data_IF_855522037875
#
_entry.id   IF_855522037875
#
_cell.length_a   1.000
_cell.length_b   1.000
_cell.length_c   1.000
_cell.angle_alpha   90.00
_cell.angle_beta   90.00
_cell.angle_gamma   90.00
#
_symmetry.space_group_name_H-M   'P 1'
#
loop_
_entity.id
_entity.type
_entity.pdbx_description
1 polymer ?
#
# COMPACT_ATOMS: atom_id res chain seq x y z
N UNK A 1 32.77 27.02 9.45
CA UNK A 1 31.97 26.43 8.64
C UNK A 1 30.96 24.97 9.78
N UNK A 2 29.79 24.91 9.19
CA UNK A 2 28.96 24.06 10.15
C UNK A 2 29.47 22.97 9.53
N UNK A 3 29.68 21.88 10.00
CA UNK A 3 29.50 20.31 9.13
C UNK A 3 28.21 20.70 8.44
N UNK A 4 28.14 21.05 7.08
CA UNK A 4 26.87 20.08 6.49
C UNK A 4 26.06 19.68 7.06
N UNK A 5 25.01 19.60 7.68
CA UNK A 5 24.45 18.10 7.80
C UNK A 5 23.68 17.55 6.89
N UNK A 6 24.36 16.31 6.85
CA UNK A 6 23.54 15.15 5.74
C UNK A 6 22.39 15.40 5.56
N UNK A 7 21.99 15.25 4.06
CA UNK A 7 20.50 15.99 4.08
C UNK A 7 19.72 14.05 4.13
N UNK A 8 18.10 14.29 4.06
CA UNK A 8 17.74 12.73 4.74
C UNK A 8 18.03 11.99 2.96
N UNK A 9 18.17 11.92 1.85
CA UNK A 9 18.39 11.95 0.76
C UNK A 9 20.22 11.41 0.87
N UNK A 10 20.89 11.46 1.52
CA UNK A 10 22.51 11.34 1.37
C UNK A 10 22.25 10.09 2.67
N UNK A 11 21.26 9.94 3.77
CA UNK A 11 21.48 9.36 4.90
C UNK A 11 20.72 8.10 4.08
N UNK A 12 19.47 8.08 3.44
CA UNK A 12 19.27 7.01 2.86
C UNK A 12 20.15 6.31 1.32
N UNK A 13 20.73 7.48 0.75
CA UNK A 13 21.73 6.90 0.08
C UNK A 13 22.65 5.98 0.61
N UNK A 14 23.01 6.10 1.94
CA UNK A 14 23.77 5.30 2.62
C UNK A 14 23.47 3.97 3.26
N UNK A 15 21.52 4.35 3.59
CA UNK A 15 20.79 2.99 4.49
C UNK A 15 21.00 1.94 2.81
N UNK A 16 20.70 2.18 2.10
CA UNK A 16 21.07 0.58 0.71
C UNK A 16 22.23 -0.22 1.28
N UNK A 17 23.27 0.62 2.08
CA UNK A 17 24.10 -0.28 2.59
C UNK A 17 24.61 -0.32 4.57
N UNK A 18 23.20 -0.17 4.40
CA UNK A 18 23.38 -0.01 6.31
C UNK A 18 23.44 -1.75 6.70
N UNK A 19 24.47 -2.60 6.42
CA UNK A 19 24.82 -4.20 7.30
C UNK A 19 23.85 -4.11 8.41
N UNK A 20 22.58 -4.83 8.39
CA UNK A 20 21.78 -4.62 9.12
C UNK A 20 22.54 -6.22 9.83
N UNK A 21 23.20 -6.20 11.16
CA UNK A 21 24.09 -7.10 11.91
C UNK A 21 23.32 -8.89 11.80
N UNK A 22 23.99 -9.54 11.33
CA UNK A 22 23.37 -10.89 11.13
C UNK A 22 22.48 -11.33 12.32
N UNK A 23 23.30 -11.34 13.49
CA UNK A 23 22.14 -11.52 14.81
C UNK A 23 21.43 -10.74 14.68
N UNK A 24 21.09 -9.25 14.69
CA UNK A 24 19.71 -8.90 14.47
C UNK A 24 18.55 -9.22 13.30
N UNK A 25 18.89 -9.14 12.43
CA UNK A 25 18.21 -10.17 11.28
C UNK A 25 17.71 -11.66 11.55
N UNK A 26 18.60 -12.64 12.24
CA UNK A 26 18.11 -13.53 12.73
C UNK A 26 17.31 -13.14 13.58
N UNK A 27 17.11 -12.17 14.59
CA UNK A 27 16.21 -12.14 15.91
C UNK A 27 14.94 -12.07 15.54
N UNK A 28 14.93 -10.71 14.25
CA UNK A 28 13.48 -10.38 13.44
C UNK A 28 12.97 -11.74 12.52
N UNK A 29 14.09 -12.37 12.20
CA UNK A 29 13.57 -14.08 11.62
C UNK A 29 13.13 -14.69 12.43
N UNK A 30 13.51 -14.94 13.94
CA UNK A 30 12.57 -15.02 14.85
C UNK A 30 11.55 -14.43 15.28
N UNK A 31 11.31 -13.49 15.41
CA UNK A 31 9.88 -12.80 15.77
C UNK A 31 8.70 -12.74 14.48
N UNK A 32 9.39 -13.06 13.42
CA UNK A 32 8.64 -13.50 11.91
C UNK A 32 8.01 -15.10 12.01
N UNK A 33 8.86 -16.16 12.87
CA UNK A 33 8.50 -17.36 13.00
C UNK A 33 9.66 -18.32 11.93
N UNK A 34 10.70 -17.87 11.66
CA UNK A 34 11.44 -18.68 10.91
C UNK A 34 12.66 -19.44 11.39
N UNK A 35 12.16 -19.30 12.99
CA UNK A 35 13.59 -19.91 13.62
C UNK A 35 13.34 -21.66 13.92
N UNK A 36 12.50 -22.48 13.00
CA UNK A 36 12.48 -23.63 13.03
C UNK A 36 13.08 -24.31 11.98
N UNK A 37 14.74 -24.83 12.30
CA UNK A 37 15.05 -25.65 12.06
C UNK A 37 14.94 -27.40 12.56
N UNK A 38 14.39 -27.91 12.56
CA UNK A 38 14.46 -29.63 12.87
C UNK A 38 15.81 -30.25 11.94
N UNK A 39 16.44 -31.32 12.16
CA UNK A 39 16.89 -31.48 11.38
C UNK A 39 16.51 -32.39 9.97
N UNK A 40 16.33 -32.44 9.02
CA UNK A 40 15.51 -33.18 8.50
C UNK A 40 14.41 -32.81 7.34
N UNK A 41 14.09 -31.58 8.08
CA UNK A 41 12.26 -31.45 7.82
C UNK A 41 12.45 -30.15 6.49
N UNK A 42 12.06 -29.45 5.53
CA UNK A 42 11.70 -28.67 5.02
C UNK A 42 10.62 -28.11 5.58
N UNK A 43 10.91 -26.94 5.61
CA UNK A 43 9.38 -26.10 5.84
C UNK A 43 8.03 -26.29 5.07
N UNK A 44 7.23 -26.47 5.16
CA UNK A 44 6.29 -26.78 4.11
C UNK A 44 5.65 -25.74 3.74
N UNK A 45 5.26 -25.62 2.99
CA UNK A 45 4.01 -24.45 2.06
C UNK A 45 3.39 -24.22 3.01
N UNK A 46 2.85 -25.32 3.93
CA UNK A 46 1.46 -24.61 5.23
C UNK A 46 2.22 -23.34 6.15
N UNK A 47 3.11 -23.76 6.70
CA UNK A 47 3.98 -23.16 7.66
C UNK A 47 4.38 -21.70 7.16
N UNK A 48 4.89 -21.68 5.70
CA UNK A 48 5.09 -20.46 5.36
C UNK A 48 3.92 -19.31 4.74
N UNK A 49 2.72 -19.94 4.38
CA UNK A 49 1.61 -19.09 4.33
C UNK A 49 1.08 -18.69 5.61
N UNK A 50 1.59 -18.65 6.91
CA UNK A 50 1.34 -18.14 8.24
C UNK A 50 2.46 -17.57 8.77
N UNK A 51 3.68 -17.33 8.15
CA UNK A 51 4.76 -16.42 8.79
C UNK A 51 4.62 -15.25 8.36
N UNK A 52 5.24 -14.14 8.80
CA UNK A 52 5.52 -12.67 8.57
C UNK A 52 6.67 -12.37 7.88
N UNK A 53 6.76 -11.58 6.91
CA UNK A 53 7.95 -11.34 6.17
C UNK A 53 9.04 -10.55 7.03
N UNK A 54 10.29 -10.86 7.15
CA UNK A 54 11.04 -10.79 7.62
C UNK A 54 11.93 -9.09 7.32
N UNK A 55 11.44 -8.84 6.48
CA UNK A 55 11.61 -7.49 5.75
C UNK A 55 10.71 -6.66 6.32
N UNK A 56 9.60 -6.82 5.84
CA UNK A 56 8.15 -5.82 6.55
C UNK A 56 8.29 -5.61 7.93
N UNK A 57 8.60 -7.00 8.61
CA UNK A 57 8.74 -6.58 10.26
C UNK A 57 10.21 -6.10 10.26
N UNK A 58 11.31 -5.83 9.78
CA UNK A 58 12.06 -4.42 10.03
C UNK A 58 12.00 -3.42 10.07
N UNK A 59 10.96 -3.26 8.78
CA UNK A 59 10.09 -1.90 8.67
C UNK A 59 9.29 -1.53 9.61
N UNK A 60 8.60 -2.09 9.83
CA UNK A 60 7.89 -1.54 10.95
C UNK A 60 8.15 -2.06 12.03
N UNK A 61 9.38 -2.46 12.34
CA UNK A 61 10.34 -2.11 13.94
C UNK A 61 10.64 -0.99 13.69
N UNK A 62 11.11 -0.72 12.60
CA UNK A 62 11.94 0.80 12.63
C UNK A 62 10.67 1.91 12.80
N UNK A 63 9.47 1.64 12.24
CA UNK A 63 8.82 2.83 12.16
C UNK A 63 7.59 3.05 13.02
N UNK A 64 7.89 1.93 14.34
CA UNK A 64 7.12 1.90 15.64
C UNK A 64 7.96 2.47 16.28
N UNK A 65 9.38 2.84 15.62
CA UNK A 65 10.27 4.09 16.90
C UNK A 65 10.75 4.91 16.67
N UNK A 66 10.49 5.19 14.97
CA UNK A 66 11.42 6.51 14.66
C UNK A 66 10.95 7.90 15.09
N UNK A 67 9.61 8.18 15.63
CA UNK A 67 9.24 9.17 15.98
C UNK A 67 9.35 9.30 17.46
N UNK A 68 10.23 8.12 18.08
CA UNK A 68 10.45 8.61 19.65
C UNK A 68 12.15 9.42 19.65
N UNK A 69 12.69 9.58 18.30
CA UNK A 69 14.03 9.63 18.26
C UNK A 69 14.13 11.26 17.62
N UNK A 70 12.67 11.79 17.33
CA UNK A 70 12.81 13.10 16.99
C UNK A 70 12.72 14.06 18.31
N UNK A 71 13.21 15.19 18.12
CA UNK A 71 12.95 16.51 19.03
C UNK A 71 11.96 16.77 19.35
N UNK A 72 11.07 16.68 17.65
CA UNK A 72 9.63 17.35 17.59
C UNK A 72 9.13 16.75 16.57
N UNK A 73 8.29 15.88 16.67
CA UNK A 73 7.85 14.55 15.60
C UNK A 73 6.26 15.23 15.02
N UNK A 74 6.13 15.47 13.75
CA UNK A 74 4.91 15.91 13.20
C UNK A 74 3.70 14.94 13.29
N UNK A 75 2.44 15.14 14.13
CA UNK A 75 1.90 14.48 13.84
C UNK A 75 1.00 13.57 13.54
N UNK A 76 1.59 13.85 11.88
CA UNK A 76 1.12 12.56 11.35
C UNK A 76 2.32 11.12 11.32
N UNK A 77 3.21 11.24 11.40
CA UNK A 77 4.81 10.72 12.25
C UNK A 77 4.32 9.99 13.23
N UNK A 78 4.13 10.59 14.31
CA UNK A 78 3.29 10.10 15.69
C UNK A 78 2.09 9.04 15.41
N UNK A 79 1.23 9.50 14.20
CA UNK A 79 -0.14 8.49 14.12
C UNK A 79 0.77 7.43 13.20
N UNK A 80 1.59 7.59 12.36
CA UNK A 80 2.24 6.52 11.59
C UNK A 80 2.72 5.31 12.97
N UNK A 81 3.65 6.03 13.53
CA UNK A 81 4.30 4.98 14.63
C UNK A 81 3.60 4.03 15.28
N UNK A 82 2.03 5.11 16.24
CA UNK A 82 1.49 4.76 16.65
C UNK A 82 0.43 3.13 15.67
N UNK A 83 0.24 3.54 14.48
CA UNK A 83 -0.35 2.07 13.94
C UNK A 83 0.82 1.06 13.71
N UNK A 84 1.78 1.60 13.25
CA UNK A 84 2.87 0.67 13.17
C UNK A 84 3.24 -0.18 14.30
N UNK A 85 2.82 -0.05 15.67
CA UNK A 85 2.73 -0.16 17.03
C UNK A 85 1.98 -1.30 17.48
N UNK A 86 0.98 -0.85 16.86
CA UNK A 86 -0.59 -1.44 16.85
C UNK A 86 -0.79 -2.53 15.84
N UNK A 87 0.02 -3.07 14.40
CA UNK A 87 -0.06 -3.54 13.37
C UNK A 87 0.98 -4.50 13.74
N UNK A 88 2.01 -3.98 14.42
CA UNK A 88 3.32 -4.99 14.84
C UNK A 88 2.32 -5.84 16.31
N UNK A 89 1.62 -5.37 17.26
CA UNK A 89 0.96 -6.06 17.90
C UNK A 89 0.12 -7.27 17.79
N UNK A 90 -0.89 -6.70 16.68
CA UNK A 90 -1.27 -7.75 15.80
C UNK A 90 -0.79 -9.39 15.40
N UNK A 91 0.27 -8.37 14.53
CA UNK A 91 1.10 -9.79 13.51
C UNK A 91 1.53 -10.79 14.70
N UNK A 92 2.01 -10.24 15.72
CA UNK A 92 2.59 -11.20 16.69
C UNK A 92 1.82 -12.00 17.80
N UNK A 93 0.79 -11.36 17.79
CA UNK A 93 -0.82 -12.20 18.61
C UNK A 93 -1.40 -13.17 17.52
N UNK A 94 -1.75 -14.11 18.08
CA UNK A 94 -2.83 -14.78 17.58
C UNK A 94 -4.12 -14.15 16.94
N UNK A 95 -4.46 -12.65 16.68
CA UNK A 95 -5.08 -12.28 16.53
C UNK A 95 -5.40 -11.71 14.71
N UNK A 96 -4.04 -11.71 14.37
CA UNK A 96 -3.45 -11.70 12.78
C UNK A 96 -3.97 -13.49 12.03
N UNK A 97 -4.87 -13.07 10.91
CA UNK A 97 -5.56 -14.63 10.21
C UNK A 97 -4.21 -14.46 9.39
N UNK A 98 -3.67 -16.33 9.49
CA UNK A 98 -3.45 -16.26 8.12
C UNK A 98 -4.28 -16.60 6.82
N UNK A 99 -3.17 -16.60 5.31
CA UNK A 99 -4.29 -16.48 4.27
C UNK A 99 -4.90 -17.61 3.93
N UNK A 100 -4.87 -18.75 4.32
CA UNK A 100 -5.77 -20.14 4.06
C UNK A 100 -6.63 -19.84 4.86
N UNK A 101 -6.99 -19.16 6.33
CA UNK A 101 -8.61 -18.93 6.99
C UNK A 101 -8.59 -17.98 6.48
N UNK A 102 -8.06 -16.62 5.87
CA UNK A 102 -8.83 -15.76 5.18
C UNK A 102 -9.61 -16.27 4.15
N UNK A 103 -8.86 -17.02 3.02
CA UNK A 103 -9.30 -17.95 1.78
C UNK A 103 -10.53 -18.28 1.90
N UNK A 104 -10.81 -19.26 3.36
CA UNK A 104 -11.72 -19.91 3.39
C UNK A 104 -13.05 -19.56 4.57
N UNK A 105 -12.66 -17.84 4.77
CA UNK A 105 -13.55 -16.71 5.52
C UNK A 105 -14.44 -16.42 4.67
N UNK A 106 -13.44 -16.01 3.22
CA UNK A 106 -14.00 -15.44 2.73
C UNK A 106 -15.31 -16.12 1.21
N UNK A 107 -16.37 -15.11 0.91
CA UNK A 107 -17.49 -16.05 0.34
C UNK A 107 -17.22 -16.50 -0.88
N UNK A 108 -17.15 -17.53 -1.66
CA UNK A 108 -16.89 -18.02 -2.66
C UNK A 108 -17.40 -17.50 -3.64
N UNK A 109 -18.52 -16.61 -4.17
CA UNK A 109 -19.16 -16.15 -5.33
C UNK A 109 -18.25 -14.83 -5.48
N UNK A 110 -16.76 -14.96 -5.07
CA UNK A 110 -16.21 -13.61 -5.13
C UNK A 110 -15.01 -13.78 -5.37
N UNK A 111 -14.01 -12.98 -6.49
CA UNK A 111 -12.33 -12.86 -6.58
C UNK A 111 -12.14 -11.72 -5.61
N UNK A 112 -11.44 -11.60 -4.76
CA UNK A 112 -10.68 -10.77 -3.88
C UNK A 112 -9.37 -10.85 -3.63
N UNK A 113 -8.94 -9.16 -3.97
CA UNK A 113 -7.42 -9.37 -4.56
C UNK A 113 -7.07 -8.37 -3.78
N UNK A 114 -5.36 -8.73 -2.57
CA UNK A 114 -5.00 -7.55 -2.07
C UNK A 114 -3.86 -7.43 -2.90
N UNK A 115 -3.50 -5.55 -2.41
CA UNK A 115 -1.93 -5.57 -2.81
C UNK A 115 -1.15 -5.06 -2.17
N UNK A 116 -0.11 -5.65 -1.71
CA UNK A 116 1.21 -5.44 -0.97
C UNK A 116 1.71 -4.18 -1.53
N UNK A 117 1.53 -3.22 -1.24
CA UNK A 117 1.66 -1.49 -1.16
C UNK A 117 3.07 -2.09 -0.45
N UNK A 118 3.97 -0.97 -0.97
CA UNK A 118 5.07 -0.14 -1.01
C UNK A 118 4.95 0.60 -0.20
N UNK A 119 6.15 1.85 0.55
CA UNK A 119 6.22 3.18 0.53
C UNK A 119 5.07 3.85 0.03
N UNK A 120 4.74 5.62 0.42
CA UNK A 120 4.59 5.71 -0.56
C UNK A 120 5.12 6.37 -1.55
N UNK A 121 5.29 6.61 -3.28
CA UNK A 121 6.14 7.39 -3.70
C UNK A 121 4.97 7.74 -5.29
N UNK A 122 5.48 9.61 -4.90
CA UNK A 122 4.71 10.52 -6.11
C UNK A 122 5.60 9.83 -7.57
N UNK A 123 4.28 9.55 -8.54
CA UNK A 123 4.82 8.73 -9.97
C UNK A 123 4.86 9.76 -10.74
N UNK A 124 3.58 11.13 -10.72
CA UNK A 124 3.19 12.14 -11.64
C UNK A 124 4.94 12.91 -12.22
N UNK A 125 4.79 12.98 -13.94
CA UNK A 125 5.53 13.66 -14.19
C UNK A 125 5.95 15.23 -13.88
N UNK A 126 4.77 15.75 -13.26
CA UNK A 126 5.17 16.96 -12.39
C UNK A 126 6.72 17.11 -11.21
N UNK A 127 6.83 15.83 -10.72
CA UNK A 127 7.42 15.82 -9.66
C UNK A 127 9.15 16.06 -9.70
N UNK A 128 9.30 16.83 -10.63
CA UNK A 128 10.77 17.38 -11.32
C UNK A 128 10.00 18.83 -11.11
N UNK A 129 8.92 19.66 -11.23
CA UNK A 129 8.47 20.96 -10.55
C UNK A 129 8.87 20.82 -9.16
N UNK A 130 8.97 20.19 -7.96
CA UNK A 130 9.37 20.19 -6.84
C UNK A 130 10.23 19.49 -6.44
N UNK A 131 10.90 19.03 -6.98
CA UNK A 131 12.47 18.61 -6.42
C UNK A 131 13.01 19.97 -6.06
N UNK A 132 14.10 20.04 -4.72
CA UNK A 132 14.21 20.98 -4.01
C UNK A 132 15.78 21.61 -4.88
N UNK A 133 15.50 22.91 -5.11
CA UNK A 133 16.99 23.58 -5.76
C UNK A 133 18.08 22.95 -5.16
N UNK A 134 19.44 22.74 -6.36
CA UNK A 134 20.36 21.82 -5.80
C UNK A 134 20.29 20.55 -6.30
N UNK A 135 19.28 19.83 -6.33
CA UNK A 135 19.21 18.50 -6.73
C UNK A 135 19.17 18.35 -8.03
N UNK A 136 20.12 17.54 -8.84
CA UNK A 136 19.93 17.24 -10.07
C UNK A 136 18.49 17.43 -10.43
N UNK A 137 18.12 17.48 -11.53
CA UNK A 137 16.37 17.05 -12.18
C UNK A 137 16.77 16.00 -13.08
N UNK A 138 16.36 14.83 -13.10
CA UNK A 138 16.39 13.89 -13.68
C UNK A 138 15.81 14.29 -15.25
N UNK A 139 16.91 13.65 -16.54
CA UNK A 139 16.04 14.26 -17.69
C UNK A 139 15.19 12.64 -18.30
N UNK A 140 14.65 11.63 -17.41
CA UNK A 140 13.54 10.78 -18.15
C UNK A 140 13.14 10.24 -16.97
N UNK A 141 11.68 10.11 -17.05
CA UNK A 141 10.84 9.26 -15.34
C UNK A 141 11.10 7.79 -15.41
N UNK A 142 12.40 7.31 -15.51
CA UNK A 142 12.35 5.84 -15.34
C UNK A 142 13.67 5.66 -14.00
N UNK A 143 14.24 6.39 -13.30
CA UNK A 143 15.46 6.44 -12.82
C UNK A 143 15.24 6.21 -11.36
N UNK A 144 16.28 5.14 -10.61
CA UNK A 144 16.47 4.92 -9.25
C UNK A 144 16.37 6.22 -8.31
N UNK A 145 16.93 7.47 -9.39
CA UNK A 145 16.64 8.97 -8.62
C UNK A 145 15.80 10.18 -8.39
N UNK A 146 14.72 9.57 -9.29
CA UNK A 146 12.93 9.73 -8.99
C UNK A 146 12.20 8.77 -7.94
N UNK A 147 12.48 7.46 -8.13
CA UNK A 147 11.57 7.02 -6.90
C UNK A 147 12.47 7.40 -5.55
N UNK A 148 13.80 7.86 -5.74
CA UNK A 148 14.15 8.31 -4.58
C UNK A 148 13.63 9.96 -4.21
N UNK A 149 13.37 10.92 -5.35
CA UNK A 149 12.94 12.06 -4.84
C UNK A 149 11.15 12.11 -4.30
N UNK A 150 10.47 10.99 -5.28
CA UNK A 150 9.05 11.36 -5.03
C UNK A 150 8.81 10.09 -3.20
N UNK A 151 9.61 9.51 -3.10
CA UNK A 151 9.53 9.30 -1.85
C UNK A 151 9.41 10.16 -0.60
N UNK A 152 10.76 10.99 -0.81
CA UNK A 152 11.01 12.03 0.32
C UNK A 152 9.81 13.31 0.32
N UNK A 153 9.33 13.70 -1.13
CA UNK A 153 8.21 14.20 -1.14
C UNK A 153 7.01 13.68 -0.79
N UNK A 154 6.90 12.65 -0.98
CA UNK A 154 5.20 11.63 0.08
C UNK A 154 5.48 11.96 1.89
N UNK A 155 6.63 11.80 2.26
CA UNK A 155 6.84 12.08 3.30
C UNK A 155 6.68 13.67 4.31
N UNK A 156 7.05 14.40 3.40
CA UNK A 156 6.82 15.96 3.65
C UNK A 156 5.81 16.25 3.62
N UNK A 157 5.19 16.37 4.89
CA UNK A 157 3.72 16.94 5.64
C UNK A 157 3.22 18.14 5.22
N UNK A 158 4.23 18.71 4.38
CA UNK A 158 3.72 20.48 3.44
C UNK A 158 3.00 20.10 1.91
N UNK A 159 2.89 18.95 1.81
CA UNK A 159 2.09 18.98 0.42
C UNK A 159 0.37 19.31 0.47
N UNK A 160 0.37 19.41 2.14
CA UNK A 160 -1.22 20.09 1.67
C UNK A 160 -0.93 22.13 1.81
N UNK A 161 0.28 22.36 1.72
CA UNK A 161 0.31 24.03 1.63
C UNK A 161 1.24 24.12 0.36
N UNK A 162 1.93 23.76 -0.24
CA UNK A 162 2.95 23.85 -1.12
C UNK A 162 2.99 23.52 -2.81
N UNK A 163 1.55 21.92 -2.91
CA UNK A 163 1.24 21.47 -4.36
C UNK A 163 -0.17 22.52 -4.55
N UNK A 164 -0.49 23.88 -3.85
CA UNK A 164 -1.59 24.63 -5.13
C UNK A 164 -1.43 24.20 -6.65
N UNK A 165 -2.54 24.57 -6.95
CA UNK A 165 -3.54 24.05 -8.55
C UNK A 165 -2.47 24.86 -9.53
N UNK A 166 -1.12 25.02 -9.20
CA UNK A 166 -0.16 25.41 -10.78
C UNK A 166 -0.19 24.62 -11.44
N UNK A 167 -1.34 24.13 -11.79
CA UNK A 167 -1.13 23.52 -13.63
C UNK A 167 -0.79 22.66 -13.32
N UNK A 168 -1.97 21.79 -13.09
CA UNK A 168 -2.30 20.01 -12.94
C UNK A 168 -2.87 19.83 -13.84
N UNK A 169 -2.89 20.07 -15.15
CA UNK A 169 -3.75 19.67 -16.28
C UNK A 169 -3.48 18.31 -16.07
N UNK A 170 -4.76 17.29 -16.17
CA UNK A 170 -4.37 15.74 -16.69
C UNK A 170 -3.46 15.60 -17.65
N UNK A 171 -2.59 14.93 -18.13
CA UNK A 171 -1.78 14.97 -19.27
C UNK A 171 -3.18 14.09 -20.01
N UNK A 172 -3.04 14.97 -21.45
CA UNK A 172 -4.33 15.26 -22.43
C UNK A 172 -4.32 13.54 -22.75
N UNK A 173 -2.95 12.53 -22.76
CA UNK A 173 -3.08 11.65 -22.52
C UNK A 173 -2.10 11.02 -21.69
N UNK A 174 -2.43 9.68 -21.10
CA UNK A 174 -1.95 8.79 -20.27
C UNK A 174 -1.30 9.06 -18.82
N UNK A 175 -1.40 7.96 -18.30
CA UNK A 175 -0.86 7.69 -16.58
C UNK A 175 -2.22 8.87 -15.57
N UNK A 176 -3.14 8.42 -15.10
CA UNK A 176 -4.19 8.65 -14.56
C UNK A 176 -3.40 8.62 -12.45
N UNK A 177 -2.25 8.50 -12.47
CA UNK A 177 -2.05 8.17 -11.37
C UNK A 177 -0.97 8.94 -10.97
N UNK A 178 -1.13 9.81 -9.99
CA UNK A 178 0.03 10.72 -9.42
C UNK A 178 0.61 10.37 -7.89
N UNK A 179 0.37 9.17 -7.80
CA UNK A 179 1.20 8.50 -6.43
C UNK A 179 1.08 6.69 -6.59
N UNK A 180 1.73 5.88 -5.61
CA UNK A 180 1.66 4.37 -5.83
C UNK A 180 2.14 4.63 -4.12
N UNK A 181 1.57 3.27 -3.30
CA UNK A 181 1.64 2.58 -2.36
C UNK A 181 1.07 3.65 -1.16
N UNK A 182 1.31 3.16 0.22
CA UNK A 182 0.34 3.93 1.35
C UNK A 182 1.21 3.97 2.69
N UNK A 183 0.80 5.01 3.22
CA UNK A 183 1.28 5.27 4.38
C UNK A 183 0.63 4.52 5.91
N UNK A 184 0.75 4.39 6.96
CA UNK A 184 0.06 3.72 7.88
C UNK A 184 -1.03 4.32 8.35
N UNK A 185 -0.94 5.71 7.87
CA UNK A 185 -2.12 6.50 8.15
C UNK A 185 -2.77 7.26 7.13
N UNK A 186 -2.68 6.97 5.90
CA UNK A 186 -3.38 7.38 5.30
C UNK A 186 -4.92 7.10 5.10
N UNK A 187 -5.86 8.25 4.38
CA UNK A 187 -7.45 8.27 3.99
C UNK A 187 -7.21 7.28 3.17
N UNK A 188 -8.83 6.89 2.82
CA UNK A 188 -9.00 6.12 1.78
C UNK A 188 -9.21 6.23 0.34
N UNK A 189 -9.32 7.64 0.31
CA UNK A 189 -9.08 8.54 -0.63
C UNK A 189 -7.71 8.76 -1.42
N UNK A 190 -6.50 8.58 -0.66
CA UNK A 190 -5.14 8.38 -0.68
C UNK A 190 -4.95 6.96 -1.41
N UNK A 191 -5.60 5.67 -0.50
CA UNK A 191 -5.51 4.38 -0.53
C UNK A 191 -6.16 4.04 -2.00
N UNK A 192 -7.13 4.72 -1.81
CA UNK A 192 -8.15 4.30 -3.14
C UNK A 192 -7.22 5.09 -5.00
N UNK A 193 -6.93 5.74 -4.48
CA UNK A 193 -6.15 6.57 -5.72
C UNK A 193 -4.82 5.72 -5.99
N UNK A 194 -4.01 5.14 -5.10
CA UNK A 194 -2.74 4.02 -5.75
C UNK A 194 -3.58 2.55 -5.40
N UNK A 195 -4.33 2.28 -5.17
CA UNK A 195 -4.84 0.69 -5.73
C UNK A 195 -5.69 0.86 -6.55
N UNK A 196 -6.67 1.77 -6.99
CA UNK A 196 -7.62 1.58 -8.20
C UNK A 196 -6.86 0.75 -9.66
N UNK A 197 -5.46 1.08 -9.97
CA UNK A 197 -4.36 0.67 -10.15
C UNK A 197 -4.11 0.95 -11.92
N UNK A 198 -3.19 0.00 -12.48
CA UNK A 198 -2.36 0.56 -13.82
C UNK A 198 -2.08 -1.18 -14.31
N UNK A 199 -3.18 -1.79 -14.01
CA UNK A 199 -3.09 -3.20 -14.15
C UNK A 199 -2.64 -3.52 -15.53
N UNK A 200 -1.67 -5.09 -16.10
CA UNK A 200 -1.46 -4.92 -17.55
C UNK A 200 -2.09 -5.97 -17.52
N UNK A 201 -3.56 -6.95 -17.34
CA UNK A 201 -4.47 -7.72 -17.35
C UNK A 201 -5.34 -7.14 -16.88
N UNK A 202 -6.99 -7.14 -17.18
CA UNK A 202 -8.25 -7.17 -16.37
C UNK A 202 -8.47 -7.89 -15.24
N UNK A 203 -8.27 -6.99 -13.97
CA UNK A 203 -8.04 -8.32 -12.78
C UNK A 203 -9.60 -9.26 -12.54
N UNK A 204 -10.51 -8.76 -13.04
CA UNK A 204 -12.22 -9.20 -12.80
C UNK A 204 -12.30 -9.22 -11.20
N UNK A 205 -11.71 -8.39 -10.51
CA UNK A 205 -11.83 -8.78 -8.75
C UNK A 205 -13.10 -7.45 -8.45
N UNK A 206 -14.17 -8.09 -7.75
CA UNK A 206 -14.98 -7.77 -6.79
C UNK A 206 -14.62 -6.67 -5.89
N UNK A 207 -13.15 -7.45 -5.45
CA UNK A 207 -12.85 -6.44 -4.11
C UNK A 207 -11.32 -6.37 -4.20
N UNK A 208 -11.02 -4.80 -4.17
CA UNK A 208 -9.37 -4.57 -3.89
C UNK A 208 -9.50 -4.60 -2.07
N UNK A 209 -8.47 -5.37 -1.53
CA UNK A 209 -7.54 -4.85 -0.26
C UNK A 209 -6.11 -4.64 -0.71
N UNK A 210 -6.12 -3.44 -0.18
CA UNK A 210 -5.21 -2.86 0.01
C UNK A 210 -4.21 -2.95 1.12
N UNK A 211 -2.91 -3.14 0.87
CA UNK A 211 -2.22 -3.63 2.45
C UNK A 211 -1.08 -2.87 2.31
N UNK A 212 -0.37 -2.68 3.49
CA UNK A 212 1.19 -2.65 3.86
C UNK A 212 1.57 -3.01 5.28
N UNK A 213 2.56 -4.08 5.00
CA UNK A 213 3.30 -5.23 5.76
C UNK A 213 2.02 -6.20 6.30
N UNK A 214 1.08 -6.44 5.62
CA UNK A 214 0.05 -7.31 5.34
C UNK A 214 -1.06 -6.49 6.69
N UNK A 215 -1.22 -5.19 6.91
CA UNK A 215 -2.14 -4.82 7.35
C UNK A 215 -3.21 -3.56 6.13
N UNK A 216 -4.62 -4.20 6.42
CA UNK A 216 -5.76 -3.73 5.53
C UNK A 216 -6.37 -2.87 6.22
N UNK A 217 -6.17 -1.13 5.87
CA UNK A 217 -6.69 -0.43 6.17
C UNK A 217 -8.34 -0.53 5.65
N UNK A 218 -8.18 -0.51 4.48
CA UNK A 218 -9.98 -0.45 3.52
C UNK A 218 -9.86 -1.50 2.74
N UNK A 219 -11.18 -2.16 2.37
CA UNK A 219 -12.07 -2.91 1.37
C UNK A 219 -12.40 -1.80 0.71
N UNK A 220 -12.11 -1.83 -0.78
CA UNK A 220 -13.31 -1.29 -1.71
C UNK A 220 -13.92 -2.38 -2.43
N UNK A 221 -15.11 -2.18 -2.49
CA UNK A 221 -15.48 -2.86 -4.13
C UNK A 221 -15.33 -2.06 -5.54
N UNK A 222 -15.46 -2.70 -6.35
CA UNK A 222 -15.64 -2.56 -7.63
C UNK A 222 -16.22 -3.84 -8.47
N UNK A 223 -17.30 -2.89 -9.46
CA UNK A 223 -17.91 -3.17 -10.46
C UNK A 223 -17.44 -3.98 -11.10
N UNK A 224 -17.59 -5.48 -11.68
CA UNK A 224 -17.07 -5.81 -12.45
C UNK A 224 -17.33 -5.31 -13.77
N UNK A 225 -18.03 -4.12 -14.64
CA UNK A 225 -17.96 -3.33 -15.60
C UNK A 225 -17.47 -1.76 -15.48
N UNK A 226 -16.66 -1.54 -13.99
CA UNK A 226 -16.26 -0.61 -13.62
C UNK A 226 -14.68 -0.62 -14.23
N UNK A 227 -14.27 -1.59 -15.04
CA UNK A 227 -12.93 -1.76 -15.29
C UNK A 227 -12.71 -1.17 -16.53
N UNK A 228 -11.62 -0.47 -16.30
CA UNK A 228 -11.66 1.02 -17.97
C UNK A 228 -10.05 0.04 -18.76
N UNK A 229 -10.00 -0.02 -19.75
CA UNK A 229 -9.00 0.15 -20.34
C UNK A 229 -8.23 1.04 -20.83
N UNK A 230 -7.34 1.44 -21.01
CA UNK A 230 -6.55 2.89 -21.63
C UNK A 230 -6.34 2.20 -22.71
N UNK A 231 -6.62 3.48 -23.53
CA UNK A 231 -6.76 3.20 -25.05
C UNK A 231 -5.60 3.61 -25.51
N UNK A 232 -4.86 4.49 -25.10
CA UNK A 232 -3.70 4.68 -25.60
C UNK A 232 -2.31 3.18 -25.79
N UNK A 233 -2.57 2.79 -24.72
CA UNK A 233 -1.85 1.40 -25.39
C UNK A 233 -2.89 -0.20 -25.58
N UNK A 234 -3.31 0.66 -27.04
CA UNK A 234 -3.94 -0.63 -27.36
C UNK A 234 -3.33 -1.62 -28.42
N UNK A 235 -2.64 -2.55 -27.82
CA UNK A 235 -1.74 -4.07 -27.98
C UNK A 235 -2.13 -4.91 -27.20
N UNK A 236 -1.27 -5.55 -27.00
CA UNK A 236 -1.01 -6.46 -25.92
C UNK A 236 -0.44 -6.34 -24.62
N UNK A 237 -0.06 -4.83 -24.26
CA UNK A 237 0.12 -4.21 -23.41
C UNK A 237 -0.75 -3.75 -22.60
N UNK A 238 -2.07 -3.44 -23.20
CA UNK A 238 -3.08 -2.23 -22.54
C UNK A 238 -3.12 -2.69 -20.98
N UNK A 239 -3.76 -1.74 -20.66
CA UNK A 239 -3.43 -1.24 -19.03
C UNK A 239 -4.66 -1.37 -18.59
N UNK A 240 -5.21 -1.46 -17.31
CA UNK A 240 -6.57 -1.78 -16.89
C UNK A 240 -6.69 -0.79 -15.97
N UNK A 241 -7.73 -0.01 -15.00
CA UNK A 241 -7.87 0.86 -14.01
C UNK A 241 -9.00 0.39 -13.73
N UNK A 242 -9.49 0.62 -12.43
CA UNK A 242 -11.02 0.93 -11.69
C UNK A 242 -11.37 1.82 -11.72
N UNK A 243 -12.34 2.36 -13.05
CA UNK A 243 -12.68 4.10 -12.84
C UNK A 243 -13.64 4.55 -11.45
N UNK A 244 -14.46 3.46 -11.26
CA UNK A 244 -15.12 3.57 -9.97
C UNK A 244 -14.95 2.38 -9.16
N UNK A 245 -15.19 3.11 -7.99
CA UNK A 245 -15.32 1.69 -6.89
C UNK A 245 -16.12 2.56 -5.48
N UNK A 246 -16.21 1.43 -4.56
CA UNK A 246 -17.26 2.14 -2.55
C UNK A 246 -16.02 1.59 -2.25
N UNK A 247 -15.51 2.42 -0.89
CA UNK A 247 -15.35 1.86 0.50
C UNK A 247 -16.30 1.71 1.25
N UNK A 248 -16.03 0.07 1.25
CA UNK A 248 -17.12 -0.62 2.45
C UNK A 248 -17.26 0.04 3.76
N UNK A 249 -17.66 0.87 4.33
CA UNK A 249 -18.06 1.22 6.13
C UNK A 249 -18.56 0.12 6.20
N UNK A 250 -17.83 -0.89 7.21
CA UNK A 250 -18.16 -2.18 7.93
C UNK A 250 -18.99 -1.23 9.59
N UNK A 251 -18.55 -0.13 10.02
CA UNK A 251 -19.05 0.41 11.34
C UNK A 251 -19.75 1.33 10.99
N UNK A 252 -20.18 2.13 9.92
CA UNK A 252 -21.42 2.89 9.28
C UNK A 252 -22.41 1.98 8.49
N UNK A 253 -22.10 1.00 8.36
CA UNK A 253 -22.96 -0.02 7.68
C UNK A 253 -23.46 0.50 6.36
N UNK A 254 -22.74 0.98 5.42
CA UNK A 254 -22.34 2.16 4.36
C UNK A 254 -21.59 1.95 3.08
N UNK A 255 -21.83 2.43 2.07
CA UNK A 255 -21.12 2.39 0.75
C UNK A 255 -20.56 4.08 0.61
N UNK A 256 -19.40 4.38 0.75
CA UNK A 256 -18.66 5.51 0.34
C UNK A 256 -18.36 5.44 -0.91
N UNK A 257 -18.89 5.96 -1.84
CA UNK A 257 -18.18 6.20 -3.61
C UNK A 257 -17.16 7.15 -3.54
N UNK A 258 -16.02 6.04 -4.27
CA UNK A 258 -15.01 7.03 -4.77
C UNK A 258 -14.88 6.89 -5.75
N UNK A 259 -16.04 8.19 -6.36
CA UNK A 259 -16.05 9.24 -7.13
C UNK A 259 -14.29 9.61 -8.28
N UNK A 260 -15.23 10.29 -9.26
CA UNK A 260 -14.50 10.74 -9.83
C UNK A 260 -13.24 11.77 -9.75
N UNK A 261 -11.68 12.08 -9.96
CA UNK A 261 -10.99 13.01 -9.33
C UNK A 261 -11.81 14.24 -9.56
N UNK A 262 -11.14 14.82 -8.52
CA UNK A 262 -11.44 15.97 -7.82
C UNK A 262 -10.77 16.86 -8.64
N UNK A 263 -11.13 17.58 -10.05
CA UNK A 263 -9.78 18.74 -10.22
C UNK A 263 -9.42 19.34 -9.09
N UNK A 264 -10.53 20.34 -8.10
CA UNK A 264 -9.94 21.13 -7.09
C UNK A 264 -8.72 20.74 -6.16
N UNK A 265 -8.78 19.43 -5.61
CA UNK A 265 -8.01 18.65 -4.56
C UNK A 265 -6.76 17.55 -5.22
N UNK A 266 -5.56 17.81 -6.62
CA UNK A 266 -5.04 17.23 -6.93
C UNK A 266 -5.66 15.64 -6.98
N UNK A 267 -6.33 15.56 -8.08
CA UNK A 267 -6.59 14.25 -8.31
C UNK A 267 -6.91 13.21 -7.42
N UNK A 268 -7.50 13.26 -6.20
CA UNK A 268 -8.00 12.47 -5.28
C UNK A 268 -9.45 12.33 -5.55
N UNK A 269 -10.41 10.86 -5.73
CA UNK A 269 -11.60 10.69 -5.46
C UNK A 269 -12.41 11.75 -4.51
N UNK A 270 -13.51 12.14 -5.44
CA UNK A 270 -14.82 12.71 -4.76
C UNK A 270 -15.33 11.80 -3.73
N UNK A 271 -15.28 12.12 -2.43
CA UNK A 271 -15.91 11.01 -1.47
C UNK A 271 -17.37 11.17 -0.99
N UNK A 272 -18.42 10.51 -1.59
CA UNK A 272 -20.10 10.82 -1.07
C UNK A 272 -20.40 9.18 -0.38
N UNK A 273 -21.45 9.47 0.18
CA UNK A 273 -22.10 8.53 0.88
C UNK A 273 -22.80 8.00 -0.09
N UNK A 274 -22.79 6.74 -0.56
CA UNK A 274 -23.81 6.46 -1.58
C UNK A 274 -25.25 5.90 -1.09
N UNK A 275 -26.10 6.13 -1.98
CA UNK A 275 -27.42 5.83 -1.77
C UNK A 275 -27.66 4.49 -1.78
N UNK A 276 -26.92 3.61 -2.47
CA UNK A 276 -26.38 2.05 -2.39
C UNK A 276 -26.44 1.82 -0.88
N UNK A 277 -26.87 0.49 -0.57
CA UNK A 277 -26.36 -0.22 0.73
C UNK A 277 -25.56 -1.10 0.07
N UNK A 278 -24.74 -1.45 1.24
CA UNK A 278 -23.40 -2.83 0.99
C UNK A 278 -24.68 -4.03 1.41
N UNK A 279 -24.12 -5.19 0.36
CA UNK A 279 -24.65 -6.67 0.34
C UNK A 279 -23.89 -7.00 1.42
N UNK A 280 -24.82 -8.07 2.36
CA UNK A 280 -24.21 -9.07 2.82
C UNK A 280 -22.95 -9.45 2.69
N UNK A 281 -21.98 -9.86 1.66
CA UNK A 281 -21.00 -10.04 1.49
C UNK A 281 -20.31 -9.32 1.45
N UNK A 282 -20.66 -8.00 1.15
CA UNK A 282 -19.59 -6.62 1.32
C UNK A 282 -19.28 -6.89 2.62
N UNK A 283 -20.12 -6.35 3.26
CA UNK A 283 -20.15 -6.61 5.10
C UNK A 283 -19.30 -7.45 5.80
N UNK A 284 -19.01 -8.92 5.55
CA UNK A 284 -18.66 -10.11 5.36
C UNK A 284 -16.73 -9.96 5.23
N UNK A 285 -16.94 -9.71 4.04
CA UNK A 285 -15.55 -9.23 3.58
C UNK A 285 -14.89 -8.18 4.64
N UNK A 286 -15.46 -6.95 4.61
CA UNK A 286 -15.23 -5.50 5.24
C UNK A 286 -14.93 -5.94 6.32
N UNK A 287 -15.60 -6.61 7.23
CA UNK A 287 -15.77 -7.23 8.67
C UNK A 287 -14.50 -8.21 8.78
N UNK A 288 -14.03 -9.10 8.25
CA UNK A 288 -12.92 -9.82 7.79
C UNK A 288 -11.68 -9.11 7.68
N UNK A 289 -11.71 -7.70 6.78
CA UNK A 289 -10.47 -7.23 6.49
C UNK A 289 -10.16 -6.09 6.89
N UNK A 290 -11.12 -5.12 6.99
CA UNK A 290 -10.86 -3.57 7.53
C UNK A 290 -10.10 -3.47 9.03
N UNK A 291 -9.34 -2.74 8.66
CA UNK A 291 -8.50 -2.32 9.45
C UNK A 291 -7.77 -3.82 10.28
N UNK A 292 -7.29 -4.60 9.32
CA UNK A 292 -6.89 -6.05 10.12
C UNK A 292 -5.69 -6.14 9.46
N UNK A 293 -4.77 -7.22 10.46
CA UNK A 293 -3.58 -7.87 9.77
C UNK A 293 -3.38 -8.92 9.41
N UNK A 294 -3.29 -9.37 8.45
CA UNK A 294 -3.14 -10.49 7.55
C UNK A 294 -1.38 -11.45 7.72
N UNK A 295 -1.20 -12.38 8.09
CA UNK A 295 -0.20 -12.85 8.13
C UNK A 295 0.02 -13.19 6.61
N UNK A 296 0.84 -12.53 5.48
CA UNK A 296 1.08 -12.81 4.08
C UNK A 296 2.43 -13.55 3.66
N UNK A 297 2.98 -14.42 4.72
CA UNK A 297 4.00 -15.10 4.40
C UNK A 297 4.97 -14.51 3.90
N UNK A 298 6.66 -14.70 3.08
CA UNK A 298 7.04 -14.46 2.69
C UNK A 298 6.59 -13.63 1.86
N UNK A 299 7.69 -12.57 1.08
CA UNK A 299 7.03 -11.57 0.09
C UNK A 299 7.34 -12.58 -1.16
N UNK A 300 6.63 -12.25 -2.30
CA UNK A 300 6.69 -13.00 -3.46
C UNK A 300 7.14 -11.55 -4.80
N UNK A 301 7.77 -11.98 -5.63
CA UNK A 301 8.02 -10.72 -6.59
C UNK A 301 6.65 -10.30 -7.16
N UNK A 302 5.54 -11.07 -6.87
CA UNK A 302 4.08 -10.24 -7.12
C UNK A 302 3.77 -9.27 -6.22
N UNK A 303 3.35 -8.28 -6.06
CA UNK A 303 2.82 -7.61 -5.23
C UNK A 303 1.11 -7.57 -4.90
N UNK A 304 0.88 -8.19 -6.09
CA UNK A 304 -0.56 -8.89 -6.05
C UNK A 304 -1.03 -10.12 -5.59
N UNK A 305 -1.78 -10.39 -4.32
CA UNK A 305 -2.36 -11.67 -3.83
C UNK A 305 -3.80 -11.90 -4.42
N UNK A 306 -3.91 -13.47 -4.78
CA UNK A 306 -5.47 -13.50 -4.67
C UNK A 306 -5.59 -14.21 -2.91
N UNK A 307 -6.24 -13.62 -2.19
CA UNK A 307 -6.89 -14.13 -1.22
C UNK A 307 -8.41 -14.43 -1.17
N UNK A 308 -8.99 -14.79 -2.84
CA UNK A 308 -10.30 -15.96 -2.61
C UNK A 308 -10.07 -15.56 -4.49
N UNK A 309 -10.55 -16.56 -4.99
CA UNK A 309 -11.07 -16.62 -6.76
C UNK A 309 -12.71 -17.09 -6.55
N UNK A 310 -13.49 -16.53 -7.78
CA UNK A 310 -14.72 -17.04 -7.66
C UNK A 310 -14.57 -18.77 -8.26
N UNK A 311 -15.07 -19.55 -7.05
CA UNK A 311 -15.26 -20.55 -7.68
C UNK A 311 -14.16 -21.33 -7.76
N UNK A 312 -12.94 -21.12 -7.01
CA UNK A 312 -11.75 -22.00 -6.65
C UNK A 312 -11.19 -22.11 -5.59
N UNK A 313 -10.79 -23.20 -5.37
CA UNK A 313 -9.98 -23.35 -3.97
C UNK A 313 -8.60 -23.16 -4.17
N UNK A 314 -7.80 -22.34 -3.28
CA UNK A 314 -6.80 -22.05 -3.51
C UNK A 314 -5.45 -22.27 -2.88
N UNK A 315 -6.21 -23.22 -1.77
CA UNK A 315 -4.88 -23.51 -0.51
C UNK A 315 -5.86 -25.06 -0.15
#
# INVERSE_FOLDING_TARGET
MAPESLTAAQIHGLNNRVPVAPALLRRIARIGGYDVPAPGNKIGAADLSAAVDPGDLQELLLLAHVADYEDAPAPDRVREMHTARHVLGELLSDAALDRKTVHDSLPAGHTALLFRMGPPLIVSPDIVRVIPEGVEKPSSYRSSTESWAGQFLAEESELDNGLGPHDQTPPKRGYPRTRIGMSLVDGPDRVWSSARGYWSLQPGARYLVPSRYGWCPYVFRVDEDSWTRLSAEAGPRAKYFAGRGWLIDAEGERLIEMGPENPDNGWLPTMTVSDQAPTEDDMRIARLLSGRAIRLGPASTNPVLRLRQKGKELF
#
